data_IF_764701916415
#
_entry.id   IF_764701916415
#
_cell.length_a   1.000
_cell.length_b   1.000
_cell.length_c   1.000
_cell.angle_alpha   90.00
_cell.angle_beta   90.00
_cell.angle_gamma   90.00
#
_symmetry.space_group_name_H-M   'P 1'
#
loop_
_entity.id
_entity.type
_entity.pdbx_description
1 polymer ?
#
# COMPACT_ATOMS: atom_id res chain seq x y z
N UNK A 1 -61.75 59.76 25.10
CA UNK A 1 -60.75 59.73 23.87
C UNK A 1 -60.27 58.00 24.65
N UNK A 2 -60.31 57.13 23.49
CA UNK A 2 -60.34 55.98 23.55
C UNK A 2 -58.09 55.61 23.58
N UNK A 3 -57.58 55.04 24.34
CA UNK A 3 -56.60 54.69 23.96
C UNK A 3 -56.51 53.62 22.88
N UNK A 4 -55.14 54.32 21.82
CA UNK A 4 -55.20 53.33 21.14
C UNK A 4 -54.17 51.91 21.45
N UNK A 5 -54.84 50.50 20.86
CA UNK A 5 -53.92 49.36 21.38
C UNK A 5 -52.53 49.34 20.52
N UNK A 6 -51.60 49.24 21.17
CA UNK A 6 -50.37 48.70 20.53
C UNK A 6 -50.41 47.24 20.77
N UNK A 7 -50.77 46.56 20.16
CA UNK A 7 -50.46 45.29 19.65
C UNK A 7 -50.94 44.92 18.07
N UNK A 8 -49.97 44.57 17.08
CA UNK A 8 -49.23 43.24 16.71
C UNK A 8 -48.03 43.42 16.53
N UNK A 9 -46.89 44.17 16.50
CA UNK A 9 -45.83 44.23 16.23
C UNK A 9 -44.61 42.95 16.87
N UNK A 10 -45.01 43.15 17.85
CA UNK A 10 -43.91 41.65 18.51
C UNK A 10 -44.18 40.33 18.20
N UNK A 11 -45.36 39.99 18.19
CA UNK A 11 -45.54 38.80 17.49
C UNK A 11 -45.15 38.43 15.84
N UNK A 12 -45.16 39.05 14.91
CA UNK A 12 -44.75 39.62 13.49
C UNK A 12 -43.52 39.09 13.75
N UNK A 13 -42.55 40.35 15.02
CA UNK A 13 -40.72 40.18 15.03
C UNK A 13 -40.69 38.64 15.42
N UNK A 14 -41.50 38.02 16.49
CA UNK A 14 -40.95 36.63 17.14
C UNK A 14 -40.55 35.44 15.78
N UNK A 15 -41.94 35.88 14.57
CA UNK A 15 -42.40 34.87 13.54
C UNK A 15 -40.97 34.93 13.05
N UNK A 16 -40.37 36.03 12.34
CA UNK A 16 -39.45 36.25 11.69
C UNK A 16 -37.90 35.76 12.40
N UNK A 17 -38.16 36.37 13.45
CA UNK A 17 -37.01 35.87 14.21
C UNK A 17 -36.90 34.08 14.67
N UNK A 18 -37.78 33.49 14.69
CA UNK A 18 -38.08 31.89 14.70
C UNK A 18 -37.71 31.33 13.26
N UNK A 19 -38.54 31.65 12.27
CA UNK A 19 -37.49 31.68 10.97
C UNK A 19 -36.22 31.82 10.84
N UNK A 20 -35.39 32.70 10.77
CA UNK A 20 -34.28 33.15 10.30
C UNK A 20 -33.36 32.20 11.65
N UNK A 21 -33.61 31.88 12.65
CA UNK A 21 -33.13 30.42 13.72
C UNK A 21 -33.18 29.34 13.10
N UNK A 22 -33.93 28.91 12.60
CA UNK A 22 -34.69 27.67 11.65
C UNK A 22 -33.37 27.53 10.72
N UNK A 23 -33.55 28.87 10.04
CA UNK A 23 -32.76 28.62 8.47
C UNK A 23 -30.89 28.91 8.94
N UNK A 24 -30.62 29.62 9.71
CA UNK A 24 -28.89 29.55 10.62
C UNK A 24 -29.02 28.32 10.84
N UNK A 25 -29.82 27.22 11.35
CA UNK A 25 -29.83 26.17 12.30
C UNK A 25 -29.59 25.18 10.68
N UNK A 26 -30.11 25.51 10.01
CA UNK A 26 -29.84 24.31 9.01
C UNK A 26 -29.19 24.56 7.95
N UNK A 27 -28.32 25.56 7.72
CA UNK A 27 -27.22 26.50 7.21
C UNK A 27 -26.17 25.97 7.90
N UNK A 28 -26.03 26.08 9.51
CA UNK A 28 -24.95 25.89 10.26
C UNK A 28 -25.01 24.09 10.41
N UNK A 29 -25.99 23.40 10.03
CA UNK A 29 -25.94 21.75 10.22
C UNK A 29 -25.00 21.50 8.62
N UNK A 30 -25.51 22.33 7.65
CA UNK A 30 -24.99 21.99 6.04
C UNK A 30 -23.37 22.02 6.13
N UNK A 31 -22.85 23.46 6.69
CA UNK A 31 -21.45 23.42 7.02
C UNK A 31 -20.85 22.66 7.69
N UNK A 32 -21.44 22.09 8.93
CA UNK A 32 -20.70 21.12 9.49
C UNK A 32 -20.31 19.91 9.17
N UNK A 33 -21.55 19.58 8.21
CA UNK A 33 -21.23 18.49 7.11
C UNK A 33 -20.54 18.02 6.50
N UNK A 34 -20.31 19.54 5.65
CA UNK A 34 -18.94 19.60 4.57
C UNK A 34 -17.95 19.77 5.40
N UNK A 35 -17.99 20.54 6.44
CA UNK A 35 -16.42 20.57 7.02
C UNK A 35 -16.01 19.48 7.38
N UNK A 36 -16.91 18.52 7.80
CA UNK A 36 -16.85 17.29 8.05
C UNK A 36 -15.94 16.00 7.03
N UNK A 37 -16.82 16.25 5.90
CA UNK A 37 -16.94 15.51 4.33
C UNK A 37 -15.32 16.33 4.34
N UNK A 38 -14.75 17.87 4.11
CA UNK A 38 -13.50 17.89 3.56
C UNK A 38 -12.37 17.39 4.74
N UNK A 39 -12.90 17.49 5.85
CA UNK A 39 -11.71 16.30 6.93
C UNK A 39 -11.30 15.66 6.50
N UNK A 40 -12.73 14.56 6.33
CA UNK A 40 -12.24 13.22 5.69
C UNK A 40 -11.26 12.96 4.63
N UNK A 41 -11.72 14.04 3.79
CA UNK A 41 -11.01 14.27 2.73
C UNK A 41 -9.66 14.00 2.66
N UNK A 42 -8.84 15.39 3.47
CA UNK A 42 -7.81 15.52 3.51
C UNK A 42 -6.84 14.34 4.62
N UNK A 43 -7.57 14.03 5.41
CA UNK A 43 -6.90 12.64 6.13
C UNK A 43 -6.64 11.88 5.38
N UNK A 44 -7.56 10.82 4.03
CA UNK A 44 -7.09 10.05 3.24
C UNK A 44 -6.31 10.86 2.36
N UNK A 45 -6.13 11.61 1.77
CA UNK A 45 -5.23 12.60 1.01
C UNK A 45 -3.67 12.65 1.56
N UNK A 46 -4.23 13.25 3.13
CA UNK A 46 -2.69 12.99 3.44
C UNK A 46 -1.95 11.79 3.92
N UNK A 47 -2.74 10.16 4.54
CA UNK A 47 -2.42 9.25 4.12
C UNK A 47 -1.96 8.97 3.03
N UNK A 48 -2.34 9.20 1.75
CA UNK A 48 -1.74 8.37 0.34
C UNK A 48 -0.78 9.07 -0.15
N UNK A 49 -0.44 10.57 0.37
CA UNK A 49 0.50 11.18 -0.14
C UNK A 49 1.77 10.40 1.25
N UNK A 50 1.83 10.44 2.24
CA UNK A 50 2.34 8.94 3.42
C UNK A 50 2.71 8.26 2.53
N UNK A 51 2.29 7.46 1.96
CA UNK A 51 2.52 6.01 1.68
C UNK A 51 3.16 6.34 -0.13
N UNK A 52 2.94 7.36 -0.54
CA UNK A 52 3.94 7.73 -1.96
C UNK A 52 4.67 8.35 -1.54
N UNK A 53 5.34 8.91 -0.66
CA UNK A 53 6.74 9.06 -0.17
C UNK A 53 7.32 8.49 0.25
N UNK A 54 7.06 7.63 1.11
CA UNK A 54 7.12 5.91 1.88
C UNK A 54 7.76 5.53 0.15
N UNK A 55 7.17 5.17 -0.59
CA UNK A 55 7.20 4.48 -1.39
C UNK A 55 8.54 4.99 -2.22
N UNK A 56 8.49 6.18 -2.52
CA UNK A 56 9.69 6.57 -3.89
C UNK A 56 11.11 6.34 -2.41
N UNK A 57 11.15 7.00 -1.37
CA UNK A 57 12.51 6.46 -0.71
C UNK A 57 12.73 5.42 0.07
N UNK A 58 11.66 4.26 -0.13
CA UNK A 58 11.99 2.95 -0.38
C UNK A 58 12.87 2.80 -1.64
N UNK A 59 12.18 3.20 -3.05
CA UNK A 59 12.79 2.75 -4.46
C UNK A 59 14.01 3.45 -4.37
N UNK A 60 14.42 4.36 -3.75
CA UNK A 60 15.75 4.81 -4.19
C UNK A 60 16.78 4.39 -3.01
N UNK A 61 16.29 3.44 -2.23
CA UNK A 61 17.41 2.45 -1.24
C UNK A 61 17.16 1.39 -1.92
N UNK A 62 16.73 0.66 -2.87
CA UNK A 62 16.70 -0.88 -3.07
C UNK A 62 18.04 -1.11 -3.66
N UNK A 63 18.09 -0.45 -4.66
CA UNK A 63 19.99 -0.73 -5.24
C UNK A 63 20.72 -0.60 -4.23
N UNK A 64 20.48 0.07 -2.87
CA UNK A 64 21.54 -0.59 -1.76
C UNK A 64 21.54 -1.93 -1.37
N UNK A 65 20.60 -2.58 -1.49
CA UNK A 65 19.80 -3.97 -0.71
C UNK A 65 20.24 -5.10 -1.64
N UNK A 66 19.98 -4.56 -3.58
CA UNK A 66 20.63 -5.34 -4.17
C UNK A 66 21.98 -5.43 -4.07
N UNK A 67 22.97 -4.95 -3.82
CA UNK A 67 24.34 -4.41 -3.55
C UNK A 67 24.57 -5.56 -2.64
N UNK A 68 24.25 -5.50 -1.67
CA UNK A 68 24.32 -6.54 -0.38
C UNK A 68 23.86 -8.07 -1.26
N UNK A 69 22.85 -8.12 -1.59
CA UNK A 69 22.23 -9.22 -1.96
C UNK A 69 23.43 -10.25 -3.25
N UNK A 70 23.75 -9.27 -3.89
CA UNK A 70 24.74 -9.61 -5.05
C UNK A 70 25.91 -9.90 -4.51
N UNK A 71 26.72 -9.42 -3.22
CA UNK A 71 27.76 -9.57 -3.14
C UNK A 71 27.73 -10.67 -1.95
N UNK A 72 26.59 -10.81 -1.47
CA UNK A 72 26.57 -12.23 -0.68
C UNK A 72 26.22 -13.30 -1.14
N UNK A 73 25.42 -13.45 -2.95
CA UNK A 73 25.21 -14.50 -3.72
C UNK A 73 26.66 -15.00 -4.44
N UNK A 74 27.84 -13.89 -3.93
CA UNK A 74 29.65 -14.30 -4.76
C UNK A 74 30.46 -14.69 -3.64
N UNK A 75 29.88 -14.92 -2.48
CA UNK A 75 30.99 -15.01 -1.47
C UNK A 75 31.69 -16.74 -1.69
N UNK A 76 32.78 -16.44 -1.88
CA UNK A 76 33.31 -17.83 -1.96
C UNK A 76 32.84 -19.04 -0.90
N UNK A 77 32.73 -20.30 -1.36
CA UNK A 77 32.24 -21.32 -0.28
C UNK A 77 33.25 -21.83 1.36
N UNK A 78 34.26 -21.26 0.90
CA UNK A 78 35.18 -21.22 2.35
C UNK A 78 35.07 -20.19 2.96
N UNK A 79 34.31 -19.03 2.98
CA UNK A 79 34.20 -18.02 3.29
C UNK A 79 33.00 -17.95 3.98
N UNK A 80 32.00 -18.87 3.80
CA UNK A 80 30.28 -18.70 3.57
C UNK A 80 30.02 -18.51 4.94
N UNK A 81 30.97 -19.27 6.36
CA UNK A 81 31.27 -19.20 7.46
C UNK A 81 31.34 -18.48 8.26
N UNK A 82 32.67 -17.39 7.92
CA UNK A 82 32.67 -16.34 8.29
C UNK A 82 32.20 -15.26 9.31
N UNK A 83 32.53 -14.57 10.28
CA UNK A 83 31.85 -14.22 11.17
C UNK A 83 31.70 -12.33 10.27
N UNK A 84 32.76 -12.08 9.64
CA UNK A 84 32.26 -10.78 8.96
C UNK A 84 31.02 -10.81 7.87
N UNK A 85 30.74 -12.19 7.07
CA UNK A 85 30.16 -12.78 6.06
C UNK A 85 28.91 -12.56 6.65
N UNK A 86 28.94 -13.23 8.22
CA UNK A 86 27.56 -13.40 9.13
C UNK A 86 27.16 -12.08 9.19
N UNK A 87 28.04 -11.22 9.67
CA UNK A 87 27.83 -9.73 10.01
C UNK A 87 27.18 -9.16 9.08
N UNK A 88 27.54 -9.05 7.62
CA UNK A 88 27.24 -8.30 6.72
C UNK A 88 25.34 -8.79 6.11
N UNK A 89 25.57 -10.63 5.98
CA UNK A 89 23.86 -10.94 6.13
C UNK A 89 23.13 -10.62 7.41
N UNK A 90 23.62 -9.91 8.45
CA UNK A 90 22.93 -9.20 9.70
C UNK A 90 22.21 -8.42 9.47
N UNK A 91 23.52 -7.56 8.90
CA UNK A 91 22.66 -6.18 8.12
C UNK A 91 21.65 -6.24 7.71
N UNK A 92 21.83 -6.95 6.33
CA UNK A 92 20.84 -7.24 5.15
C UNK A 92 19.33 -7.37 5.40
N UNK A 93 19.49 -8.74 6.95
CA UNK A 93 18.33 -8.97 7.59
C UNK A 93 17.40 -7.75 8.56
N UNK A 94 18.25 -6.85 8.98
CA UNK A 94 17.69 -6.06 10.29
C UNK A 94 17.44 -4.76 8.90
N UNK A 95 17.60 -4.52 7.66
CA UNK A 95 17.33 -3.53 7.30
C UNK A 95 15.92 -4.07 6.32
N UNK A 96 15.40 -5.47 5.92
CA UNK A 96 14.58 -5.97 5.38
C UNK A 96 13.58 -6.10 6.73
N UNK A 97 13.98 -6.34 7.87
CA UNK A 97 13.07 -6.33 9.17
C UNK A 97 12.41 -4.72 8.79
N UNK A 98 13.56 -3.56 8.89
CA UNK A 98 12.66 -2.32 8.86
C UNK A 98 11.82 -1.41 7.72
N UNK A 99 12.22 -2.35 6.71
CA UNK A 99 10.90 -2.25 5.56
C UNK A 99 10.04 -2.66 6.09
N UNK A 100 9.80 -4.42 6.64
CA UNK A 100 9.25 -4.79 6.97
C UNK A 100 7.92 -4.20 7.99
N UNK A 101 8.38 -3.34 9.02
CA UNK A 101 7.92 -2.36 9.87
C UNK A 101 7.92 -1.37 9.72
N UNK A 102 7.77 -0.65 8.51
CA UNK A 102 7.37 0.32 7.60
C UNK A 102 6.30 -0.14 6.44
N UNK A 103 5.74 -0.97 6.47
CA UNK A 103 4.40 -1.84 5.67
C UNK A 103 5.13 -2.40 4.42
N UNK A 104 6.36 -2.25 4.33
CA UNK A 104 6.93 -2.56 2.86
C UNK A 104 7.20 -4.24 2.74
N UNK A 105 6.44 -4.99 2.00
CA UNK A 105 6.99 -6.35 1.44
C UNK A 105 7.68 -6.67 0.54
N UNK A 106 8.37 -7.64 1.17
CA UNK A 106 8.84 -8.48 -0.27
C UNK A 106 7.63 -9.04 -0.85
N UNK A 107 7.92 -9.33 -1.98
CA UNK A 107 7.10 -9.76 -3.34
C UNK A 107 7.60 -11.66 -3.02
N UNK A 108 6.96 -12.54 -2.84
CA UNK A 108 7.27 -14.22 -3.31
C UNK A 108 7.27 -14.15 -4.60
N UNK A 109 8.43 -14.93 -5.15
CA UNK A 109 8.93 -15.05 -6.01
C UNK A 109 8.72 -17.14 -6.49
N UNK A 110 10.43 -17.86 -6.14
CA UNK A 110 10.58 -18.69 -6.58
C UNK A 110 9.34 -19.73 -5.87
N UNK A 111 9.07 -20.70 -7.02
CA UNK A 111 7.88 -21.55 -7.06
C UNK A 111 5.98 -20.94 -7.07
N UNK A 112 6.42 -19.70 -7.26
CA UNK A 112 4.68 -19.26 -7.09
C UNK A 112 4.88 -18.85 -8.49
N UNK A 113 3.32 -19.05 -9.52
CA UNK A 113 2.51 -18.84 -10.14
C UNK A 113 3.40 -17.49 -10.88
N UNK A 114 3.69 -17.11 -11.91
CA UNK A 114 4.10 -15.81 -12.58
C UNK A 114 2.41 -14.91 -12.98
N UNK A 115 2.62 -13.68 -12.14
CA UNK A 115 1.76 -12.96 -12.23
C UNK A 115 2.06 -11.20 -12.34
N UNK A 116 1.84 -10.89 -14.09
CA UNK A 116 2.63 -9.37 -14.63
C UNK A 116 2.33 -8.62 -13.56
N UNK A 117 1.14 -8.63 -12.68
CA UNK A 117 0.99 -7.77 -11.81
C UNK A 117 2.42 -7.04 -10.68
N UNK A 118 2.86 -8.38 -10.44
CA UNK A 118 3.76 -8.26 -9.18
C UNK A 118 5.17 -8.90 -9.50
N UNK A 119 5.27 -9.05 -10.87
CA UNK A 119 6.84 -9.55 -11.48
C UNK A 119 6.93 -9.49 -13.22
N UNK A 120 8.17 -9.33 -13.29
CA UNK A 120 8.57 -8.99 -14.52
C UNK A 120 9.80 -10.15 -15.15
N UNK A 121 8.91 -10.87 -16.21
CA UNK A 121 9.71 -11.78 -16.38
C UNK A 121 10.63 -11.31 -17.65
N UNK A 122 12.02 -11.87 -17.43
CA UNK A 122 13.18 -11.76 -18.14
C UNK A 122 13.40 -12.71 -19.14
N UNK A 123 13.15 -13.99 -18.90
CA UNK A 123 13.26 -15.32 -19.78
C UNK A 123 12.14 -16.07 -19.58
N UNK A 124 11.47 -16.78 -20.55
CA UNK A 124 10.93 -18.20 -20.37
C UNK A 124 10.95 -19.11 -20.62
N UNK A 125 11.33 -20.13 -20.24
CA UNK A 125 11.48 -21.56 -20.89
C UNK A 125 10.71 -22.79 -20.66
N UNK A 126 10.34 -23.09 -21.64
CA UNK A 126 9.34 -24.15 -22.29
C UNK A 126 8.17 -23.39 -23.16
N UNK A 127 7.22 -24.43 -23.74
CA UNK A 127 6.89 -23.78 -24.37
C UNK A 127 4.95 -23.91 -24.66
N UNK A 128 4.80 -25.23 -23.37
CA UNK A 128 3.44 -25.05 -23.03
C UNK A 128 3.26 -25.81 -21.35
N UNK A 129 2.50 -24.92 -20.96
CA UNK A 129 2.45 -25.10 -19.06
C UNK A 129 2.01 -24.18 -18.20
N UNK A 130 1.82 -24.35 -16.76
CA UNK A 130 1.67 -22.92 -15.92
C UNK A 130 3.06 -22.63 -16.01
N UNK A 131 2.93 -21.06 -15.72
CA UNK A 131 4.36 -20.05 -16.08
C UNK A 131 4.57 -20.11 -14.26
N UNK A 132 5.64 -20.94 -13.97
CA UNK A 132 6.21 -21.46 -12.58
C UNK A 132 7.25 -20.39 -12.86
N UNK A 133 8.01 -19.18 -11.30
CA UNK A 133 8.70 -18.80 -11.61
C UNK A 133 9.94 -20.07 -11.06
N UNK A 134 11.17 -19.91 -11.77
CA UNK A 134 12.18 -20.91 -11.46
C UNK A 134 13.15 -20.33 -10.99
N UNK A 135 13.86 -19.09 -10.92
CA UNK A 135 14.69 -18.12 -10.14
C UNK A 135 13.97 -16.45 -10.57
N UNK A 136 14.91 -16.09 -9.14
CA UNK A 136 14.72 -14.66 -8.84
C UNK A 136 15.93 -13.84 -9.10
N UNK A 137 15.83 -13.11 -10.16
CA UNK A 137 17.06 -11.81 -10.38
C UNK A 137 17.22 -10.71 -9.59
N UNK A 138 16.22 -10.25 -9.57
CA UNK A 138 16.34 -9.02 -8.41
C UNK A 138 14.79 -8.82 -7.82
N UNK A 139 15.12 -8.68 -6.21
CA UNK A 139 13.56 -8.60 -5.26
C UNK A 139 12.84 -7.56 -5.45
N UNK A 140 11.38 -7.66 -5.79
CA UNK A 140 10.29 -6.80 -5.67
C UNK A 140 9.72 -6.46 -4.25
N UNK A 141 9.00 -5.42 -3.99
CA UNK A 141 8.81 -4.73 -3.45
C UNK A 141 7.02 -4.16 -3.29
N UNK A 142 6.11 -4.24 -2.48
CA UNK A 142 5.28 -4.25 -2.14
C UNK A 142 4.95 -2.76 -1.00
N UNK A 143 4.02 -2.12 -0.77
CA UNK A 143 3.74 -1.08 -0.21
C UNK A 143 2.09 -1.12 -0.15
N UNK A 144 1.50 -2.04 1.04
CA UNK A 144 0.28 -2.80 0.76
C UNK A 144 -0.02 -3.28 -0.86
N UNK A 145 -1.56 -2.58 -1.32
CA UNK A 145 -1.63 -3.20 -2.94
C UNK A 145 -0.86 -2.52 -3.84
N UNK A 146 0.40 -1.91 -3.12
CA UNK A 146 0.98 -0.52 -4.67
C UNK A 146 1.98 -1.40 -4.88
N UNK A 147 2.71 -1.87 -5.62
CA UNK A 147 4.01 -1.91 -6.11
C UNK A 147 4.87 -0.99 -6.45
N UNK A 148 6.02 -1.10 -5.67
CA UNK A 148 7.26 0.50 -5.25
C UNK A 148 8.04 -0.42 -6.72
N UNK A 149 8.33 -1.74 -6.68
CA UNK A 149 9.02 -2.89 -7.89
C UNK A 149 8.78 -3.97 -7.93
N UNK A 150 8.64 -4.39 -9.76
CA UNK A 150 8.58 -5.73 -9.45
C UNK A 150 9.59 -6.48 -9.54
N UNK A 151 9.21 -7.92 -9.43
CA UNK A 151 10.45 -8.71 -9.41
C UNK A 151 10.56 -9.03 -10.60
N UNK A 152 12.00 -9.06 -10.67
CA UNK A 152 12.46 -9.54 -11.71
C UNK A 152 12.94 -11.22 -11.99
N UNK A 153 12.61 -11.61 -12.96
CA UNK A 153 11.80 -13.22 -12.65
C UNK A 153 12.63 -14.00 -14.02
N UNK A 154 13.09 -15.33 -13.81
CA UNK A 154 13.18 -16.24 -14.77
C UNK A 154 11.72 -17.15 -14.84
N UNK A 155 10.68 -17.56 -15.41
CA UNK A 155 10.06 -18.15 -15.83
C UNK A 155 10.26 -19.60 -16.63
N UNK A 156 9.69 -20.64 -16.02
CA UNK A 156 9.17 -22.00 -16.27
C UNK A 156 8.16 -22.50 -16.79
N UNK A 157 7.94 -23.24 -17.47
CA UNK A 157 6.75 -23.86 -18.23
C UNK A 157 6.79 -24.73 -17.25
N UNK A 158 5.65 -25.54 -16.78
CA UNK A 158 6.07 -26.78 -15.85
C UNK A 158 4.51 -27.28 -16.24
N UNK A 159 4.49 -28.63 -16.50
CA UNK A 159 3.05 -29.00 -17.12
C UNK A 159 2.01 -28.91 -16.06
N UNK A 160 0.58 -28.76 -16.45
CA UNK A 160 -0.29 -28.24 -15.52
C UNK A 160 -0.62 -28.98 -14.16
N UNK A 161 0.42 -28.84 -13.24
CA UNK A 161 -0.28 -29.39 -11.70
C UNK A 161 -0.36 -28.60 -10.62
N UNK A 162 -0.49 -27.07 -10.82
CA UNK A 162 -0.09 -26.14 -9.88
C UNK A 162 -1.57 -25.55 -9.66
N UNK A 163 -2.47 -25.48 -10.47
CA UNK A 163 -3.94 -25.37 -10.49
C UNK A 163 -5.16 -25.65 -9.78
N UNK A 164 -4.54 -27.17 -9.56
CA UNK A 164 -5.22 -28.17 -8.62
C UNK A 164 -5.04 -28.13 -7.68
N UNK A 165 -3.67 -27.75 -7.07
CA UNK A 165 -3.26 -27.77 -5.34
C UNK A 165 -3.52 -26.19 -4.64
N UNK A 166 -3.75 -25.34 -5.47
CA UNK A 166 -4.21 -23.84 -4.82
C UNK A 166 -5.63 -24.00 -4.86
N UNK A 167 -6.34 -24.81 -5.27
CA UNK A 167 -7.95 -24.90 -5.06
C UNK A 167 -8.15 -25.64 -4.22
N UNK A 168 -7.74 -26.61 -3.70
CA UNK A 168 -7.43 -27.82 -2.55
C UNK A 168 -7.17 -27.02 -1.26
N UNK A 169 -6.37 -26.32 -1.33
CA UNK A 169 -5.74 -25.44 -0.13
C UNK A 169 -6.84 -24.40 0.20
N UNK A 170 -7.66 -23.74 -0.35
CA UNK A 170 -9.12 -22.57 -0.27
C UNK A 170 -10.11 -23.25 0.23
N UNK A 171 -10.18 -24.57 -0.06
CA UNK A 171 -11.18 -25.52 0.52
C UNK A 171 -10.91 -26.15 1.66
N UNK A 172 -9.66 -26.03 2.62
CA UNK A 172 -9.69 -26.56 3.63
C UNK A 172 -9.60 -25.60 4.83
#
# INVERSE_FOLDING_TARGET
MPKAAKQPRSLGQMAILKQQVLELTDALQRERADADNIRRRHEEQIGGLKDMVKASVVRELLPVIDNFDRALKHVPKDLANNDYVKGVNGVVKQFEKTLSDMGVERIKTVGEVFDPHLHEAISVEGDEGDEIISEELQSGYKLGDEVIRHSMVKVRMEPGQYVNRKKQKDEM
#
